data_IF_079903039995
#
_entry.id   IF_079903039995
#
_cell.length_a   1.000
_cell.length_b   1.000
_cell.length_c   1.000
_cell.angle_alpha   90.00
_cell.angle_beta   90.00
_cell.angle_gamma   90.00
#
_symmetry.space_group_name_H-M   'P 1'
#
loop_
_entity.id
_entity.type
_entity.pdbx_description
1 polymer ?
#
# COMPACT_ATOMS: atom_id res chain seq x y z
N UNK A 1 0.97 -12.00 -2.26
CA UNK A 1 2.12 -13.38 -2.50
C UNK A 1 3.06 -13.01 -3.21
N UNK A 2 4.22 -13.47 -3.47
CA UNK A 2 5.01 -12.71 -4.67
C UNK A 2 5.44 -14.49 -5.30
N UNK A 3 5.97 -14.14 -6.15
CA UNK A 3 6.40 -15.40 -6.97
C UNK A 3 7.64 -16.40 -6.42
N UNK A 4 8.21 -16.20 -5.36
CA UNK A 4 8.86 -16.41 -3.97
C UNK A 4 8.36 -17.78 -3.70
N UNK A 5 6.68 -17.69 -3.03
CA UNK A 5 5.81 -18.22 -2.41
C UNK A 5 5.57 -17.47 -0.82
N UNK A 6 6.26 -16.19 -0.72
CA UNK A 6 6.19 -15.74 0.64
C UNK A 6 4.62 -14.96 0.54
N UNK A 7 4.00 -14.97 1.42
CA UNK A 7 2.62 -13.98 1.53
C UNK A 7 2.89 -12.90 2.78
N UNK A 8 2.21 -11.89 2.21
CA UNK A 8 2.07 -11.06 3.49
C UNK A 8 1.52 -11.40 4.51
N UNK A 9 0.87 -10.52 5.33
CA UNK A 9 -0.41 -10.55 6.13
C UNK A 9 -1.80 -10.75 5.71
N UNK A 10 -2.64 -10.34 6.04
CA UNK A 10 -3.93 -10.43 5.60
C UNK A 10 -4.16 -8.62 5.85
N UNK A 11 -4.35 -8.49 4.38
CA UNK A 11 -5.17 -6.52 4.58
C UNK A 11 -5.86 -7.24 4.20
N UNK A 12 -7.13 -5.95 4.95
CA UNK A 12 -8.46 -5.14 4.95
C UNK A 12 -8.99 -4.87 3.73
N UNK A 13 -8.28 -3.53 3.10
CA UNK A 13 -8.44 -2.77 2.07
C UNK A 13 -6.99 -3.08 1.37
N UNK A 14 -7.56 -3.09 -0.22
CA UNK A 14 -6.24 -3.31 -0.85
C UNK A 14 -6.73 -3.13 -2.49
N UNK A 15 -6.06 -1.48 -2.89
CA UNK A 15 -5.95 -1.04 -4.00
C UNK A 15 -4.56 -1.32 -5.53
N UNK A 16 -5.71 -2.23 -5.75
CA UNK A 16 -4.66 -2.92 -7.00
C UNK A 16 -5.13 -3.12 -8.54
N UNK A 17 -4.58 -3.57 -9.44
CA UNK A 17 -4.69 -3.96 -10.82
C UNK A 17 -5.75 -5.31 -11.27
N UNK A 18 -6.88 -4.59 -12.18
CA UNK A 18 -6.57 -6.26 -12.68
C UNK A 18 -6.63 -6.23 -14.00
N UNK A 19 -6.44 -5.40 -14.50
CA UNK A 19 -6.76 -5.18 -15.89
C UNK A 19 -5.58 -5.44 -16.63
N UNK A 20 -4.10 -5.50 -16.10
CA UNK A 20 -2.80 -6.32 -16.60
C UNK A 20 -1.94 -7.36 -15.63
N UNK A 21 -3.04 -7.50 -14.37
CA UNK A 21 -2.79 -8.50 -13.58
C UNK A 21 -3.89 -9.44 -13.51
N UNK A 22 -3.67 -10.88 -14.70
CA UNK A 22 -4.22 -11.81 -14.86
C UNK A 22 -4.73 -12.76 -13.17
N UNK A 23 -3.26 -12.93 -12.56
CA UNK A 23 -3.62 -13.80 -11.51
C UNK A 23 -4.46 -13.18 -10.71
N UNK A 24 -5.38 -13.99 -10.31
CA UNK A 24 -5.88 -13.60 -9.28
C UNK A 24 -6.18 -15.00 -8.96
N UNK A 25 -6.14 -15.47 -7.40
CA UNK A 25 -5.98 -16.55 -6.82
C UNK A 25 -7.03 -16.74 -6.06
N UNK A 26 -8.26 -17.32 -6.14
CA UNK A 26 -9.00 -17.42 -5.28
C UNK A 26 -9.17 -18.85 -4.49
N UNK A 27 -8.67 -18.83 -3.14
CA UNK A 27 -8.22 -20.07 -1.95
C UNK A 27 -9.27 -19.58 -0.79
N UNK A 28 -10.67 -20.97 -0.92
CA UNK A 28 -11.68 -20.60 0.49
C UNK A 28 -12.34 -19.12 -0.16
N UNK A 29 -12.55 -18.48 0.65
CA UNK A 29 -13.58 -16.91 0.98
C UNK A 29 -12.03 -15.84 0.29
N UNK A 30 -10.58 -16.37 0.51
CA UNK A 30 -9.75 -15.61 0.64
C UNK A 30 -9.46 -15.20 -0.92
N UNK A 31 -9.07 -13.78 -1.39
CA UNK A 31 -8.58 -13.38 -2.21
C UNK A 31 -7.01 -13.08 -2.29
N UNK A 32 -6.28 -13.91 -3.30
CA UNK A 32 -4.63 -13.72 -3.37
C UNK A 32 -4.37 -13.49 -4.94
N UNK A 33 -3.50 -11.97 -4.26
CA UNK A 33 -3.29 -11.38 -5.34
C UNK A 33 -1.64 -11.02 -5.64
N UNK A 34 -1.06 -10.81 -6.54
CA UNK A 34 0.67 -10.65 -6.55
C UNK A 34 0.86 -9.39 -6.40
N UNK A 35 2.35 -9.34 -5.39
CA UNK A 35 2.75 -8.38 -5.12
C UNK A 35 2.65 -7.19 -6.38
N UNK A 36 3.03 -7.66 -7.61
CA UNK A 36 2.94 -6.69 -8.70
C UNK A 36 1.98 -5.44 -8.75
N UNK A 37 0.83 -6.54 -8.31
CA UNK A 37 -0.48 -5.94 -9.35
C UNK A 37 -0.71 -4.58 -8.02
N UNK A 38 -0.61 -4.43 -6.79
CA UNK A 38 -0.87 -3.80 -5.54
C UNK A 38 -0.27 -2.25 -5.63
N UNK A 39 -1.02 -1.36 -5.70
CA UNK A 39 -1.04 0.03 -5.49
C UNK A 39 -0.85 0.88 -4.56
N UNK A 40 -1.67 0.37 -3.53
CA UNK A 40 -2.24 0.58 -2.28
C UNK A 40 -2.89 -0.65 -1.40
N UNK A 41 -2.25 -0.36 0.26
CA UNK A 41 -2.77 -0.63 1.05
C UNK A 41 -3.06 -0.18 2.08
N UNK A 42 -4.25 -0.48 2.64
CA UNK A 42 -5.07 -0.15 4.00
C UNK A 42 -4.93 -1.01 5.37
N UNK A 43 -4.66 -0.73 6.52
CA UNK A 43 -4.95 -1.39 7.42
C UNK A 43 -6.60 -0.43 8.36
N UNK A 44 -7.53 -0.66 8.34
CA UNK A 44 -8.53 -0.95 8.96
C UNK A 44 -9.56 -0.74 10.23
N UNK A 45 -9.00 0.29 11.32
CA UNK A 45 -9.54 0.16 12.93
C UNK A 45 -10.51 0.87 12.95
N UNK A 46 -11.33 0.75 14.63
CA UNK A 46 -12.05 1.59 15.05
C UNK A 46 -11.59 3.53 15.47
N UNK A 47 -9.80 3.43 16.17
CA UNK A 47 -9.53 4.16 16.78
C UNK A 47 -8.16 4.45 16.10
N UNK A 48 -7.70 5.19 16.22
CA UNK A 48 -6.29 5.69 15.81
C UNK A 48 -5.25 5.93 17.21
N UNK A 49 -4.89 4.97 17.34
CA UNK A 49 -3.71 5.16 18.71
C UNK A 49 -1.99 4.90 18.34
N UNK A 50 -1.55 4.27 19.91
CA UNK A 50 0.08 4.04 19.04
C UNK A 50 0.16 2.34 18.68
N UNK A 51 -0.98 1.56 19.16
CA UNK A 51 -0.84 0.15 18.84
C UNK A 51 -1.13 -0.31 17.68
N UNK A 52 -2.43 0.67 16.89
CA UNK A 52 -3.23 0.38 15.84
C UNK A 52 -2.16 1.40 14.65
N UNK A 53 -1.84 1.95 14.83
CA UNK A 53 -0.47 2.84 13.80
C UNK A 53 0.79 1.64 14.06
N UNK A 54 1.33 1.23 14.82
CA UNK A 54 2.37 0.37 14.73
C UNK A 54 1.83 -0.92 14.08
N UNK A 55 0.57 -1.30 13.85
CA UNK A 55 0.27 -2.80 13.28
C UNK A 55 -0.21 -1.94 11.92
N UNK A 56 -0.46 -1.25 11.57
CA UNK A 56 -0.69 -0.90 10.11
C UNK A 56 0.55 -0.69 9.61
N UNK A 57 1.65 -0.21 9.93
CA UNK A 57 3.53 0.04 9.64
C UNK A 57 3.98 -1.24 9.32
N UNK A 58 3.28 -2.50 10.30
CA UNK A 58 4.33 -3.93 10.24
C UNK A 58 3.22 -4.45 8.93
N UNK A 59 1.73 -4.45 8.89
CA UNK A 59 1.29 -4.86 7.61
C UNK A 59 2.02 -4.36 6.56
N UNK A 60 1.66 -2.87 6.42
CA UNK A 60 2.59 -2.10 4.82
C UNK A 60 4.01 -3.02 5.13
N UNK A 61 4.61 -2.99 5.86
CA UNK A 61 6.03 -3.85 5.40
C UNK A 61 6.12 -5.25 5.40
N UNK A 62 5.23 -5.93 5.35
CA UNK A 62 4.83 -7.51 5.31
C UNK A 62 4.76 -7.57 3.50
N UNK A 63 3.95 -6.39 3.11
CA UNK A 63 3.59 -6.83 1.53
C UNK A 63 4.63 -5.63 1.18
N UNK A 64 5.76 -5.11 1.61
CA UNK A 64 6.54 -3.99 0.54
C UNK A 64 7.83 -5.11 0.43
N UNK A 65 7.92 -5.77 1.56
CA UNK A 65 8.79 -6.74 1.75
C UNK A 65 9.15 -8.00 0.93
N UNK A 66 7.89 -8.27 -0.22
CA UNK A 66 7.60 -9.22 -1.33
C UNK A 66 8.14 -8.68 -2.40
N UNK A 67 8.28 -9.77 -2.75
CA UNK A 67 9.32 -9.64 -4.07
C UNK A 67 8.65 -9.59 -5.64
N UNK A 68 8.93 -8.49 -6.30
CA UNK A 68 8.71 -7.96 -7.15
C UNK A 68 8.91 -7.87 -8.18
N UNK A 69 8.50 -8.95 -10.02
CA UNK A 69 9.14 -9.10 -10.86
C UNK A 69 8.88 -7.46 -11.57
N UNK A 70 9.96 -7.47 -12.91
CA UNK A 70 9.44 -6.28 -13.75
C UNK A 70 10.52 -7.19 -14.85
N UNK A 71 9.26 -6.88 -16.26
CA UNK A 71 9.90 -7.82 -17.39
C UNK A 71 9.83 -6.33 -18.10
N UNK A 72 11.51 -6.74 -18.96
CA UNK A 72 11.37 -5.58 -20.11
C UNK A 72 10.05 -5.83 -20.94
N UNK A 73 9.55 -4.81 -21.74
CA UNK A 73 8.50 -4.78 -22.73
C UNK A 73 8.76 -4.52 -24.14
N UNK A 74 8.66 -5.57 -24.98
CA UNK A 74 8.98 -4.86 -26.70
C UNK A 74 7.82 -3.89 -26.93
N UNK A 75 8.08 -2.91 -27.21
CA UNK A 75 7.27 -2.14 -28.10
C UNK A 75 7.36 -1.49 -29.17
N UNK A 76 6.93 -0.26 -29.97
CA UNK A 76 7.56 0.10 -31.14
C UNK A 76 8.54 0.55 -31.55
N UNK A 77 9.53 1.12 -30.45
CA UNK A 77 10.39 1.77 -30.52
C UNK A 77 11.68 0.64 -29.89
N UNK A 78 11.20 -0.38 -29.64
CA UNK A 78 12.05 -1.45 -29.35
C UNK A 78 11.89 -2.01 -28.09
N UNK A 79 13.21 -2.77 -27.40
CA UNK A 79 12.64 -3.17 -26.06
C UNK A 79 13.18 -2.01 -24.77
N UNK A 80 12.49 -2.45 -23.97
CA UNK A 80 12.04 -1.12 -23.08
C UNK A 80 13.11 -1.84 -21.96
N UNK A 81 13.59 -0.89 -21.17
CA UNK A 81 14.29 -1.43 -19.79
C UNK A 81 13.21 -1.45 -18.56
N UNK A 82 13.75 -2.93 -17.78
CA UNK A 82 12.48 -3.02 -16.79
C UNK A 82 12.14 -2.00 -15.95
N UNK A 83 10.65 -1.91 -15.86
CA UNK A 83 10.45 -0.60 -14.90
C UNK A 83 10.76 -0.91 -13.42
N UNK A 84 11.06 -0.14 -12.45
CA UNK A 84 11.29 -0.19 -11.21
C UNK A 84 10.21 -0.13 -10.81
N UNK A 85 9.44 -1.22 -10.14
CA UNK A 85 8.52 -1.28 -9.57
C UNK A 85 7.96 0.01 -8.47
N UNK A 86 6.65 0.99 -8.84
CA UNK A 86 6.38 1.90 -7.98
C UNK A 86 6.46 1.44 -6.66
N UNK A 87 6.73 2.77 -5.66
CA UNK A 87 6.66 2.32 -4.38
C UNK A 87 4.84 1.92 -3.90
N UNK A 88 4.61 1.33 -3.00
CA UNK A 88 3.30 0.64 -2.94
C UNK A 88 2.85 1.84 -1.33
N UNK A 89 1.82 2.23 -1.64
CA UNK A 89 1.22 3.40 -0.84
C UNK A 89 0.70 2.74 0.28
N UNK A 90 1.31 2.85 1.93
CA UNK A 90 0.62 2.20 2.98
C UNK A 90 -0.11 3.35 3.31
N UNK A 91 -1.09 2.99 4.04
CA UNK A 91 -2.20 3.38 4.92
C UNK A 91 -2.35 3.12 6.16
N UNK A 92 -3.30 4.11 7.04
CA UNK A 92 -4.41 3.54 7.90
C UNK A 92 -5.73 4.15 7.68
N UNK A 93 -6.73 3.44 8.19
CA UNK A 93 -7.93 4.05 7.88
C UNK A 93 -8.54 3.98 9.35
N UNK A 94 -9.50 4.89 9.88
CA UNK A 94 -9.84 5.01 11.30
C UNK A 94 -11.29 5.50 11.36
N UNK A 95 -11.85 5.59 12.19
CA UNK A 95 -13.38 7.08 12.76
C UNK A 95 -12.60 7.27 13.38
N UNK A 96 -12.27 7.29 15.08
CA UNK A 96 -11.78 8.09 15.55
C UNK A 96 -10.19 7.86 15.99
N UNK A 97 -10.17 8.81 17.23
CA UNK A 97 -8.64 8.76 17.96
C UNK A 97 -8.80 8.95 19.01
N UNK A 98 -7.59 8.14 20.17
CA UNK A 98 -7.53 7.83 21.48
C UNK A 98 -6.29 9.09 21.54
N UNK A 99 -5.81 9.76 21.18
CA UNK A 99 -4.71 11.00 21.16
C UNK A 99 -5.94 12.55 21.38
N UNK A 100 -5.18 13.27 21.79
CA UNK A 100 -6.36 14.86 22.09
C UNK A 100 -4.82 16.09 21.95
N UNK A 101 -4.65 16.77 21.16
CA UNK A 101 -6.15 16.68 19.60
C UNK A 101 -5.48 14.82 18.74
N UNK A 102 -6.41 14.99 18.08
CA UNK A 102 -6.15 13.99 17.69
C UNK A 102 -5.06 13.92 15.93
N UNK A 103 -4.98 14.95 15.73
CA UNK A 103 -3.98 15.34 14.06
C UNK A 103 -2.94 16.10 15.20
N UNK A 104 -1.78 15.50 16.39
CA UNK A 104 -1.09 16.60 16.59
C UNK A 104 -0.11 15.67 17.05
N UNK A 105 0.88 16.44 17.92
CA UNK A 105 2.56 16.27 17.99
C UNK A 105 2.67 14.69 18.40
N UNK A 106 2.10 13.81 18.88
CA UNK A 106 1.66 12.21 19.67
C UNK A 106 1.72 11.27 18.22
N UNK A 107 0.99 11.62 17.17
CA UNK A 107 0.72 10.76 16.01
C UNK A 107 2.00 11.53 15.06
N UNK A 108 2.33 12.57 14.87
CA UNK A 108 3.41 13.04 13.79
C UNK A 108 4.67 12.39 14.54
N UNK A 109 4.84 12.15 15.30
CA UNK A 109 6.14 11.35 16.82
C UNK A 109 6.08 10.20 16.20
N UNK A 110 4.60 9.74 15.96
CA UNK A 110 4.99 7.61 16.18
C UNK A 110 4.93 7.67 13.98
N UNK A 111 4.98 8.68 13.32
CA UNK A 111 4.44 8.53 12.11
C UNK A 111 6.08 8.90 11.39
N UNK A 112 6.42 9.36 12.33
CA UNK A 112 8.05 10.05 11.62
C UNK A 112 9.06 8.80 12.61
N UNK A 113 8.58 8.08 13.45
CA UNK A 113 9.93 7.26 13.50
C UNK A 113 9.90 6.09 13.09
N UNK A 114 8.89 5.39 11.78
CA UNK A 114 9.56 4.77 11.21
C UNK A 114 9.49 4.97 9.47
N UNK A 115 10.65 4.55 9.33
CA UNK A 115 10.89 5.03 7.46
C UNK A 115 10.71 3.98 6.51
N UNK A 116 11.05 3.90 5.68
CA UNK A 116 11.26 3.36 4.61
C UNK A 116 9.90 2.16 4.35
N UNK A 117 10.40 1.01 4.38
CA UNK A 117 9.22 -0.43 4.64
C UNK A 117 8.03 -0.18 5.45
N UNK A 118 8.07 0.63 6.43
CA UNK A 118 6.92 0.88 7.79
C UNK A 118 6.30 1.98 7.37
N UNK A 119 6.89 2.54 6.36
CA UNK A 119 6.41 4.14 6.52
C UNK A 119 4.91 4.11 6.20
N UNK A 120 3.61 5.23 6.95
CA UNK A 120 2.57 5.28 6.54
C UNK A 120 2.99 6.60 5.68
N UNK A 121 2.40 6.37 4.21
CA UNK A 121 2.52 7.10 3.28
C UNK A 121 1.41 8.22 3.72
N UNK A 122 -0.34 7.76 4.10
CA UNK A 122 -1.21 8.86 3.99
C UNK A 122 -2.22 7.51 4.92
N UNK A 123 -2.97 8.85 5.75
CA UNK A 123 -4.12 8.09 6.54
C UNK A 123 -5.43 8.77 6.25
N UNK A 124 -6.28 8.24 7.16
CA UNK A 124 -7.67 8.90 7.67
C UNK A 124 -8.16 8.64 8.78
N UNK A 125 -8.56 9.87 9.61
CA UNK A 125 -9.71 9.76 10.54
C UNK A 125 -10.99 9.93 10.81
N UNK A 126 -11.83 10.12 10.64
CA UNK A 126 -13.33 10.03 9.59
C UNK A 126 -14.37 11.60 10.42
N UNK A 127 -13.74 11.49 11.88
CA UNK A 127 -14.16 12.59 12.25
C UNK A 127 -13.47 13.70 12.96
N UNK A 128 -12.11 13.53 12.37
CA UNK A 128 -11.37 14.36 12.70
C UNK A 128 -10.30 15.27 11.41
N UNK A 129 -9.84 14.32 10.61
CA UNK A 129 -9.13 14.76 9.09
C UNK A 129 -8.23 13.63 8.78
N UNK A 130 -7.43 14.31 7.76
CA UNK A 130 -6.63 13.16 7.40
C UNK A 130 -4.94 13.66 7.09
N UNK A 131 -4.02 12.71 6.88
CA UNK A 131 -2.55 13.06 6.83
C UNK A 131 -2.29 12.31 5.70
N UNK A 132 -0.88 13.18 5.44
CA UNK A 132 0.01 12.40 4.25
C UNK A 132 1.19 12.72 4.37
N UNK A 133 2.19 11.98 3.93
CA UNK A 133 3.68 12.18 3.76
C UNK A 133 4.13 13.02 2.40
N UNK A 134 4.08 14.15 2.78
CA UNK A 134 4.75 14.74 1.44
C UNK A 134 6.16 14.20 0.58
N UNK A 135 5.89 13.66 -0.56
CA UNK A 135 7.45 13.18 -0.47
C UNK A 135 8.37 13.98 -1.05
N UNK A 136 8.29 15.13 -1.74
CA UNK A 136 9.62 16.63 -1.82
C UNK A 136 9.78 17.24 -0.80
N UNK A 137 8.78 17.67 0.49
CA UNK A 137 9.38 17.78 0.98
C UNK A 137 10.02 16.86 2.44
N UNK A 138 9.52 15.66 2.16
CA UNK A 138 10.44 15.12 3.61
C UNK A 138 9.34 14.95 5.00
N UNK A 139 8.32 15.60 5.08
CA UNK A 139 7.20 15.98 5.80
C UNK A 139 6.07 15.74 6.36
N UNK A 140 5.31 14.77 7.20
CA UNK A 140 3.71 14.94 7.50
C UNK A 140 2.97 15.97 7.46
N UNK A 141 2.05 15.84 6.71
CA UNK A 141 0.95 16.94 6.91
C UNK A 141 -0.28 16.50 7.52
N UNK A 142 -0.34 17.18 8.51
CA UNK A 142 -1.69 17.09 9.24
C UNK A 142 -2.42 17.51 8.97
N UNK A 143 -4.11 16.96 8.55
CA UNK A 143 -4.63 18.36 8.10
C UNK A 143 -6.24 17.71 9.29
N UNK A 144 -6.78 19.01 9.93
CA UNK A 144 -7.96 18.60 10.68
C UNK A 144 -9.07 19.52 9.68
N UNK A 145 -10.00 18.21 9.36
CA UNK A 145 -10.77 18.73 8.32
C UNK A 145 -12.39 17.95 8.63
N UNK A 146 -13.45 18.67 8.11
CA UNK A 146 -14.80 18.40 8.40
C UNK A 146 -15.14 17.30 7.42
N UNK A 147 -14.47 16.94 6.53
CA UNK A 147 -15.20 16.24 5.26
C UNK A 147 -13.91 15.39 5.07
N UNK A 148 -13.05 14.42 6.72
CA UNK A 148 -12.19 13.82 6.17
C UNK A 148 -11.79 12.49 5.25
N UNK A 149 -13.00 12.22 5.08
CA UNK A 149 -12.78 10.88 4.24
C UNK A 149 -12.94 11.54 2.71
N UNK A 150 -13.62 12.34 1.82
CA UNK A 150 -13.48 12.78 1.02
C UNK A 150 -12.49 13.46 0.52
N UNK A 151 -11.83 14.07 1.63
CA UNK A 151 -10.46 15.06 1.07
C UNK A 151 -9.35 13.84 0.98
N UNK A 152 -9.30 12.71 1.86
CA UNK A 152 -8.64 11.62 1.66
C UNK A 152 -8.43 10.49 0.56
N UNK A 153 -9.90 10.81 0.10
CA UNK A 153 -9.97 10.09 -1.04
C UNK A 153 -9.54 10.81 -2.40
N UNK A 154 -9.63 11.96 -2.39
CA UNK A 154 -9.11 13.13 -3.17
C UNK A 154 -7.74 13.15 -3.37
N UNK A 155 -6.71 12.66 -2.39
CA UNK A 155 -5.54 12.71 -1.61
C UNK A 155 -4.80 11.89 -2.66
N UNK A 156 -5.74 10.68 -1.77
CA UNK A 156 -5.65 9.16 -2.44
C UNK A 156 -5.49 8.73 -4.37
N UNK A 157 -6.75 9.73 -4.80
CA UNK A 157 -6.42 9.70 -6.06
C UNK A 157 -5.52 10.49 -6.82
N UNK A 158 -5.14 11.61 -6.27
CA UNK A 158 -4.18 12.18 -6.84
C UNK A 158 -2.48 11.57 -6.96
N UNK A 159 -2.43 11.01 -5.49
CA UNK A 159 -1.38 10.11 -5.39
C UNK A 159 -1.05 8.90 -6.40
N UNK A 160 -2.21 8.27 -6.39
CA UNK A 160 -2.70 7.49 -7.78
C UNK A 160 -2.43 7.91 -8.78
N UNK A 161 -2.44 8.56 -8.91
CA UNK A 161 -2.28 9.47 -11.08
C UNK A 161 -0.90 9.39 -11.30
N UNK A 162 -0.41 10.06 -10.27
CA UNK A 162 1.36 9.86 -10.70
C UNK A 162 1.76 8.81 -10.62
N UNK A 163 1.25 7.82 -10.15
CA UNK A 163 1.71 6.25 -10.49
C UNK A 163 1.60 5.71 -11.90
N UNK A 164 2.47 5.61 -12.94
CA UNK A 164 2.18 4.92 -14.08
C UNK A 164 1.95 3.27 -13.48
N UNK A 165 1.25 2.39 -14.42
CA UNK A 165 0.77 1.34 -14.77
C UNK A 165 2.09 0.21 -13.78
N UNK A 166 1.43 -0.38 -13.29
CA UNK A 166 2.07 -1.76 -12.81
C UNK A 166 3.39 -2.67 -13.60
N UNK A 167 4.28 -2.80 -13.10
CA UNK A 167 5.06 -3.29 -13.61
C UNK A 167 4.91 -4.55 -14.81
N UNK A 168 5.36 -4.96 -15.56
CA UNK A 168 4.71 -6.16 -16.46
C UNK A 168 5.24 -7.30 -15.43
N UNK A 169 4.35 -8.36 -15.40
CA UNK A 169 4.34 -9.47 -14.29
C UNK A 169 4.97 -10.67 -15.02
N UNK A 170 6.39 -11.40 -14.48
CA UNK A 170 6.73 -12.53 -15.00
C UNK A 170 5.39 -13.85 -14.44
N UNK A 171 4.70 -13.92 -15.51
CA UNK A 171 3.83 -15.08 -15.28
C UNK A 171 4.53 -16.02 -14.75
N UNK A 172 5.69 -16.23 -15.89
CA UNK A 172 6.76 -18.03 -15.61
C UNK A 172 6.90 -18.43 -14.49
N UNK A 173 7.36 -16.98 -13.46
CA UNK A 173 7.71 -16.96 -11.93
C UNK A 173 6.68 -17.28 -11.07
N UNK A 174 5.52 -16.98 -11.74
CA UNK A 174 4.73 -17.83 -10.43
C UNK A 174 4.24 -19.72 -10.84
N UNK A 175 4.64 -19.90 -12.46
CA UNK A 175 4.08 -21.03 -13.18
C UNK A 175 5.45 -22.13 -12.18
N UNK A 176 6.20 -21.59 -11.87
CA UNK A 176 7.13 -23.00 -10.94
C UNK A 176 6.45 -23.69 -10.00
N UNK A 177 5.42 -22.80 -9.30
CA UNK A 177 4.69 -23.54 -8.13
C UNK A 177 3.84 -24.75 -8.11
N UNK A 178 3.33 -24.71 -9.98
CA UNK A 178 2.72 -26.05 -10.59
C UNK A 178 3.38 -26.63 -10.43
N UNK A 179 4.29 -27.24 -10.23
CA UNK A 179 5.00 -28.50 -10.45
C UNK A 179 5.84 -29.04 -8.84
N UNK A 180 5.66 -28.05 -8.16
CA UNK A 180 6.38 -28.13 -6.69
C UNK A 180 4.75 -29.17 -5.68
N UNK A 181 5.20 -30.45 -6.04
CA UNK A 181 4.74 -31.73 -5.28
C UNK A 181 5.27 -31.36 -3.88
N UNK A 182 4.79 -30.84 -2.77
CA UNK A 182 4.55 -30.33 -1.02
C UNK A 182 5.46 -31.75 -0.40
#
# INVERSE_FOLDING_TARGET
MDSKGIFSEQIDAVVFDRQYSPLVFHHMEQTIIPAESVYAIFEAKQTLDLENVKYAQDKVKSVRSLYRTSLSVPHVGGVSKPKAPAPIIGGILTLESEWKPALGDSLLRQLEAEKNESLLDIGCVASHGYFYHDKESDQFNLLPETKAATAFLFKLISELQMKATVPMLDIQAYGKWLHDEG
#
